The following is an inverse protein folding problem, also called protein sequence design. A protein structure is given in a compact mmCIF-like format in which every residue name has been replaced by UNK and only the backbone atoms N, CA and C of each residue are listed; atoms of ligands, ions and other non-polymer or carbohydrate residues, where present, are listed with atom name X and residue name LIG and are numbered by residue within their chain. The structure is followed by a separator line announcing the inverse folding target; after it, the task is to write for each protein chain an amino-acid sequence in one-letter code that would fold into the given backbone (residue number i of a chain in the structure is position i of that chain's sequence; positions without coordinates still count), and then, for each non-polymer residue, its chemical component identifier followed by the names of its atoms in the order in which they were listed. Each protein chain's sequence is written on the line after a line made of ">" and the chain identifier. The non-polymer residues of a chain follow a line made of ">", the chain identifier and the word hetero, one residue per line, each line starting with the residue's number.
data_IF_119684047363
#
_entry.id   IF_119684047363
#
_cell.length_a   1.000
_cell.length_b   1.000
_cell.length_c   1.000
_cell.angle_alpha   90.00
_cell.angle_beta   90.00
_cell.angle_gamma   90.00
#
_symmetry.space_group_name_H-M   'P 1'
#
loop_
_entity.id
_entity.type
_entity.pdbx_description
1 polymer ?
#
# COMPACT_ATOMS: atom_id res chain seq x y z
N UNK A 1 -13.03 -10.43 5.18
CA UNK A 1 -12.93 -8.77 4.83
C UNK A 1 -11.73 -8.80 5.41
N UNK A 2 -10.38 -8.74 5.05
CA UNK A 2 -9.03 -8.82 5.23
C UNK A 2 -8.90 -7.48 6.21
N UNK A 3 -9.08 -7.12 7.38
CA UNK A 3 -8.38 -6.12 7.82
C UNK A 3 -7.50 -5.61 7.53
N UNK A 4 -6.24 -6.36 7.14
CA UNK A 4 -5.07 -5.63 7.28
C UNK A 4 -4.45 -5.34 5.79
N UNK A 5 -5.08 -5.52 5.17
CA UNK A 5 -5.03 -5.08 3.56
C UNK A 5 -4.04 -3.91 3.31
N UNK A 6 -4.55 -2.98 4.10
CA UNK A 6 -3.55 -1.74 3.86
C UNK A 6 -2.45 -1.95 4.29
N UNK A 7 -1.93 -2.45 5.37
CA UNK A 7 -0.64 -2.92 6.13
C UNK A 7 0.11 -3.96 4.83
N UNK A 8 -0.33 -4.85 4.77
CA UNK A 8 0.16 -5.62 3.58
C UNK A 8 0.58 -4.67 2.37
N UNK A 9 0.02 -4.60 1.63
CA UNK A 9 -0.06 -3.21 0.63
C UNK A 9 1.19 -2.24 0.62
N UNK A 10 1.00 -1.59 1.93
CA UNK A 10 2.32 -0.34 2.21
C UNK A 10 3.13 -1.19 2.63
N UNK A 11 4.12 -2.24 3.15
CA UNK A 11 4.58 -2.87 3.39
C UNK A 11 5.56 -3.53 2.49
N UNK A 12 4.85 -3.76 1.57
CA UNK A 12 5.34 -4.88 0.16
C UNK A 12 5.94 -3.33 -0.94
N UNK A 13 5.14 -2.05 -0.61
CA UNK A 13 5.82 -1.07 -1.42
C UNK A 13 6.18 -0.29 -0.73
N UNK A 14 6.59 -0.22 0.67
CA UNK A 14 7.47 0.64 1.35
C UNK A 14 9.16 0.63 0.37
N UNK A 15 9.77 -0.42 0.60
CA UNK A 15 10.80 -0.52 0.21
C UNK A 15 11.40 0.43 -1.13
N UNK A 16 10.59 0.15 -2.00
CA UNK A 16 10.28 1.02 -3.68
C UNK A 16 10.32 2.61 -3.61
N UNK A 17 9.88 3.51 -2.07
CA UNK A 17 9.91 4.37 -2.08
C UNK A 17 10.68 5.15 -1.65
N UNK A 18 11.48 6.17 -2.29
CA UNK A 18 12.25 7.11 -2.51
C UNK A 18 12.26 8.51 -2.38
N UNK A 19 11.10 8.79 -3.34
CA UNK A 19 11.02 10.64 -3.14
C UNK A 19 9.58 10.63 -2.48
N UNK A 20 9.36 12.40 -1.93
CA UNK A 20 7.97 12.41 -1.57
C UNK A 20 6.94 11.96 -2.25
N UNK A 21 6.84 12.18 -3.23
CA UNK A 21 5.43 11.68 -4.08
C UNK A 21 5.35 9.83 -4.10
N UNK A 22 6.20 9.14 -3.85
CA UNK A 22 6.32 7.51 -3.53
C UNK A 22 5.48 7.70 -2.52
N UNK A 23 6.06 8.28 -1.50
CA UNK A 23 5.20 8.10 0.12
C UNK A 23 3.43 8.59 -0.29
N UNK A 24 3.26 9.55 -0.87
CA UNK A 24 1.93 10.11 -1.30
C UNK A 24 1.22 9.18 -1.72
N UNK A 25 2.07 8.06 -2.67
CA UNK A 25 1.27 7.09 -2.99
C UNK A 25 0.86 5.70 -2.32
N UNK A 26 1.38 6.01 -1.16
CA UNK A 26 1.28 5.30 0.18
C UNK A 26 0.29 5.19 1.21
N UNK A 27 -0.78 6.66 0.78
CA UNK A 27 -1.76 6.77 2.03
C UNK A 27 -2.72 6.37 1.40
N UNK A 28 -3.47 5.93 2.43
CA UNK A 28 -4.45 4.44 2.82
C UNK A 28 -5.69 5.12 1.90
N UNK A 29 -6.03 6.27 1.04
CA UNK A 29 -6.88 6.96 0.57
C UNK A 29 -5.71 6.69 -1.22
N UNK A 30 -4.84 6.94 -1.29
CA UNK A 30 -4.02 6.81 -2.73
C UNK A 30 -3.63 5.32 -3.17
N UNK A 31 -3.51 4.42 -2.11
CA UNK A 31 -2.38 3.08 -2.62
C UNK A 31 -3.29 1.97 -2.97
N UNK A 32 -2.87 1.33 -4.20
CA UNK A 32 -3.71 0.35 -4.86
C UNK A 32 -3.53 -0.91 -3.86
N UNK A 33 -5.08 -1.15 -3.66
CA UNK A 33 -4.90 -2.61 -2.71
C UNK A 33 -5.06 -3.34 -3.71
N UNK A 34 -4.14 -5.02 -3.83
CA UNK A 34 -4.61 -6.20 -4.51
C UNK A 34 -5.69 -6.86 -4.13
N UNK A 35 -6.15 -7.38 -5.35
CA UNK A 35 -7.53 -8.26 -4.97
C UNK A 35 -7.34 -8.67 -3.66
N UNK A 36 -8.11 -8.91 -2.65
CA UNK A 36 -8.59 -10.40 -2.00
C UNK A 36 -7.93 -11.50 -2.95
N UNK A 37 -6.85 -12.28 -2.04
CA UNK A 37 -7.14 -13.45 -2.87
C UNK A 37 -8.09 -14.52 -1.86
N UNK A 38 -8.71 -15.45 -3.15
CA UNK A 38 -9.68 -15.92 -2.82
C UNK A 38 -9.42 -17.18 -2.31
#
# INVERSE_FOLDING_TARGET
>A
MDPYRYLVALFKALPHARTADDYETLLSWNITLAPAAD
#
